data_IF_970507439497
#
_entry.id   IF_970507439497
#
_cell.length_a   1.000
_cell.length_b   1.000
_cell.length_c   1.000
_cell.angle_alpha   90.00
_cell.angle_beta   90.00
_cell.angle_gamma   90.00
#
_symmetry.space_group_name_H-M   'P 1'
#
loop_
_entity.id
_entity.type
_entity.pdbx_description
1 polymer ?
#
# COMPACT_ATOMS: atom_id res chain seq x y z
N UNK A 1 -1.21 -4.96 1.89
CA UNK A 1 -2.03 -4.14 2.68
C UNK A 1 -2.57 -2.90 2.19
N UNK A 2 -3.52 -2.69 2.63
CA UNK A 2 -4.74 -1.90 2.21
C UNK A 2 -5.80 -2.56 0.68
N UNK A 3 -5.83 -4.01 1.13
CA UNK A 3 -6.75 -4.72 -0.16
C UNK A 3 -7.80 -3.94 -0.94
N UNK A 4 -8.44 -3.40 -0.03
CA UNK A 4 -9.58 -2.91 -0.59
C UNK A 4 -10.56 -3.65 -1.07
N UNK A 5 -11.16 -3.71 -1.86
CA UNK A 5 -12.19 -4.23 -2.49
C UNK A 5 -11.64 -5.64 -3.42
N UNK A 6 -10.24 -5.77 -2.88
CA UNK A 6 -9.33 -6.96 -3.88
C UNK A 6 -9.14 -7.06 -4.54
N UNK A 7 -9.16 -5.65 -5.57
CA UNK A 7 -8.80 -5.21 -7.00
C UNK A 7 -7.22 -5.95 -7.67
N UNK A 8 -6.28 -5.39 -6.14
CA UNK A 8 -4.71 -6.06 -6.58
C UNK A 8 -4.89 -7.29 -5.96
N UNK A 9 -5.54 -7.51 -5.14
CA UNK A 9 -5.64 -9.20 -4.72
C UNK A 9 -6.00 -10.27 -6.01
N UNK A 10 -7.04 -9.92 -6.47
CA UNK A 10 -7.50 -10.90 -8.10
C UNK A 10 -6.13 -10.57 -9.09
N UNK A 11 -5.34 -9.56 -9.41
CA UNK A 11 -4.31 -9.76 -10.33
C UNK A 11 -3.11 -10.43 -9.57
N UNK A 12 -2.84 -10.16 -7.90
CA UNK A 12 -2.03 -11.10 -7.47
C UNK A 12 -2.57 -12.90 -7.37
N UNK A 13 -3.62 -12.99 -7.28
CA UNK A 13 -3.61 -14.69 -7.04
C UNK A 13 -2.97 -15.66 -8.12
N UNK A 14 -3.15 -14.78 -9.20
CA UNK A 14 -2.61 -15.47 -10.58
C UNK A 14 -1.25 -15.94 -10.32
N UNK A 15 -0.51 -15.25 -9.55
CA UNK A 15 1.24 -14.70 -9.82
C UNK A 15 1.71 -15.48 -8.56
N UNK A 16 1.05 -15.51 -7.31
CA UNK A 16 1.39 -15.82 -6.12
C UNK A 16 0.74 -17.09 -5.27
N UNK A 17 1.31 -17.99 -4.57
CA UNK A 17 0.83 -19.19 -4.17
C UNK A 17 0.17 -19.02 -2.95
N UNK A 18 0.44 -18.06 -2.14
CA UNK A 18 -0.25 -17.80 -1.18
C UNK A 18 -0.56 -15.87 -0.50
N UNK A 19 -1.31 -15.52 -0.24
CA UNK A 19 -1.78 -14.17 -0.49
C UNK A 19 -2.39 -13.93 1.26
N UNK A 20 -1.97 -13.11 1.61
CA UNK A 20 -2.51 -12.66 3.03
C UNK A 20 -2.48 -10.87 2.44
N UNK A 21 -4.20 -10.45 2.35
CA UNK A 21 -4.84 -9.45 2.24
C UNK A 21 -4.92 -9.12 3.47
N UNK A 22 -4.76 -7.61 3.96
CA UNK A 22 -5.15 -6.98 4.50
C UNK A 22 -5.95 -5.56 4.69
N UNK A 23 -7.07 -5.35 4.80
CA UNK A 23 -7.66 -3.79 5.40
C UNK A 23 -8.13 -3.36 6.83
N UNK A 24 -8.71 -2.33 6.96
CA UNK A 24 -9.39 -2.32 8.13
C UNK A 24 -10.31 -2.29 8.08
N UNK A 25 -11.21 -1.80 6.86
CA UNK A 25 -12.23 -2.40 6.41
C UNK A 25 -13.07 -3.63 6.38
N UNK A 26 -13.86 -4.22 7.08
CA UNK A 26 -14.33 -5.34 7.32
C UNK A 26 -15.67 -5.63 6.14
N UNK A 27 -15.81 -4.18 5.77
CA UNK A 27 -17.13 -3.69 4.80
C UNK A 27 -16.15 -3.98 3.27
N UNK A 28 -15.08 -3.60 3.05
CA UNK A 28 -14.30 -3.63 1.83
C UNK A 28 -13.86 -5.24 2.01
N UNK A 29 -13.72 -5.39 3.05
CA UNK A 29 -12.89 -7.52 2.83
C UNK A 29 -14.38 -8.19 2.56
N UNK A 30 -15.17 -7.80 3.08
CA UNK A 30 -16.39 -8.51 2.54
C UNK A 30 -16.74 -8.51 0.87
N UNK A 31 -16.78 -7.30 0.46
CA UNK A 31 -16.48 -7.58 -0.91
C UNK A 31 -14.97 -7.89 -1.54
N UNK A 32 -14.23 -7.80 -0.72
CA UNK A 32 -12.79 -8.90 -1.59
C UNK A 32 -13.30 -10.06 -1.62
N UNK A 33 -13.86 -10.45 -0.19
CA UNK A 33 -14.02 -12.05 -0.64
C UNK A 33 -15.07 -12.78 -1.58
N UNK A 34 -15.80 -11.51 -1.71
CA UNK A 34 -17.17 -12.20 -3.16
C UNK A 34 -16.37 -11.51 -4.41
N UNK A 35 -15.60 -11.29 -4.61
CA UNK A 35 -14.50 -10.79 -6.05
C UNK A 35 -13.43 -12.02 -5.85
N UNK A 36 -12.67 -12.44 -5.00
CA UNK A 36 -11.75 -13.60 -4.95
C UNK A 36 -11.76 -14.81 -4.18
N UNK A 37 -12.69 -15.82 -4.65
CA UNK A 37 -12.89 -17.14 -3.93
C UNK A 37 -11.50 -17.87 -4.31
N UNK A 38 -11.35 -17.77 -3.24
CA UNK A 38 -9.76 -18.90 -3.52
C UNK A 38 -9.25 -19.61 -2.39
N UNK A 39 -9.03 -20.45 -1.63
CA UNK A 39 -8.13 -20.81 -0.72
C UNK A 39 -6.51 -20.04 -0.61
N UNK A 40 -6.45 -19.60 -1.54
CA UNK A 40 -4.80 -19.15 -1.42
C UNK A 40 -4.78 -17.77 -0.70
N UNK A 41 -6.16 -17.36 -0.77
CA UNK A 41 -6.18 -15.33 -0.10
C UNK A 41 -6.62 -15.59 1.37
N UNK A 42 -5.98 -15.30 2.53
CA UNK A 42 -6.57 -15.08 3.93
C UNK A 42 -6.51 -13.56 3.55
N UNK A 43 -8.08 -13.05 3.76
CA UNK A 43 -8.38 -11.86 4.12
C UNK A 43 -8.10 -11.66 5.83
N UNK A 44 -7.45 -10.70 6.01
CA UNK A 44 -7.34 -10.16 7.72
C UNK A 44 -7.99 -8.68 8.22
N UNK A 45 -8.84 -8.38 8.95
CA UNK A 45 -8.94 -7.21 9.44
C UNK A 45 -7.85 -6.87 10.06
N UNK A 46 -6.66 -5.80 10.13
CA UNK A 46 -6.45 -4.58 10.78
C UNK A 46 -6.19 -3.78 10.52
N UNK A 47 -5.36 -2.76 11.70
CA UNK A 47 -4.89 -1.70 11.41
C UNK A 47 -3.64 -1.53 11.90
N UNK A 48 -3.04 -1.75 10.81
CA UNK A 48 -1.56 -1.74 10.21
C UNK A 48 -0.58 -0.58 11.11
N UNK A 49 -1.12 0.55 11.77
CA UNK A 49 -0.67 1.52 12.89
C UNK A 49 -0.43 0.41 13.74
N UNK A 50 -0.93 -0.68 14.24
CA UNK A 50 -0.74 -1.68 15.70
C UNK A 50 0.63 -2.36 15.07
N UNK A 51 0.30 -3.39 16.28
CA UNK A 51 0.99 -4.77 15.66
C UNK A 51 0.88 -5.51 14.80
N UNK A 52 2.12 -5.93 13.90
CA UNK A 52 1.37 -6.85 12.66
C UNK A 52 0.95 -8.10 12.58
N UNK A 53 0.36 -8.65 14.05
CA UNK A 53 -0.14 -10.13 14.73
C UNK A 53 -0.17 -10.94 13.51
N UNK A 54 -0.84 -10.41 12.17
CA UNK A 54 -1.05 -11.01 10.95
C UNK A 54 0.18 -11.74 10.16
N UNK A 55 1.20 -11.06 10.22
CA UNK A 55 2.38 -12.00 9.59
C UNK A 55 2.83 -13.21 10.26
N UNK A 56 2.60 -14.82 10.10
CA UNK A 56 2.63 -15.66 10.43
C UNK A 56 4.51 -16.51 10.33
N UNK A 57 4.57 -15.98 8.90
CA UNK A 57 5.82 -16.34 8.14
C UNK A 57 6.53 -14.95 7.39
N UNK A 58 7.31 -14.45 7.46
CA UNK A 58 8.17 -13.62 6.22
C UNK A 58 7.94 -14.08 5.10
N UNK A 59 7.51 -12.67 4.00
CA UNK A 59 6.94 -12.84 3.04
C UNK A 59 8.24 -12.28 1.80
N UNK A 60 8.23 -13.03 0.59
CA UNK A 60 8.67 -12.46 -0.51
C UNK A 60 8.46 -11.09 -1.25
N UNK A 61 6.95 -11.03 -1.16
CA UNK A 61 6.73 -9.56 -1.69
C UNK A 61 5.60 -8.54 -0.88
N UNK A 62 5.42 -7.39 -0.17
CA UNK A 62 4.64 -6.65 0.51
C UNK A 62 4.76 -5.61 -0.11
N UNK A 63 2.85 -5.17 -0.58
CA UNK A 63 2.37 -4.40 -1.26
C UNK A 63 1.38 -3.17 -0.74
N UNK A 64 2.11 -1.84 -1.18
CA UNK A 64 0.85 -0.94 -0.28
C UNK A 64 0.53 -0.13 -1.86
N UNK A 65 -0.74 0.26 -1.77
CA UNK A 65 -1.26 0.80 -2.78
C UNK A 65 -2.19 1.89 -2.28
N UNK A 66 -2.30 3.15 -2.53
CA UNK A 66 -3.11 4.06 -2.40
C UNK A 66 -3.56 3.68 -0.66
N UNK A 67 -3.03 3.80 0.25
CA UNK A 67 -2.89 3.51 1.74
C UNK A 67 -2.26 4.07 3.12
N UNK A 68 -0.74 4.23 2.20
CA UNK A 68 0.65 5.25 3.50
C UNK A 68 -0.55 6.66 2.84
N UNK A 69 -0.77 7.46 2.30
CA UNK A 69 -1.34 8.54 2.51
C UNK A 69 -2.49 8.89 3.69
N UNK A 70 -2.76 7.31 4.10
CA UNK A 70 -3.67 7.43 5.23
C UNK A 70 -3.09 7.44 7.03
N UNK A 71 -1.41 6.76 6.93
CA UNK A 71 -1.07 6.66 7.89
C UNK A 71 0.50 7.70 8.42
N UNK A 72 0.42 8.55 9.15
CA UNK A 72 0.65 9.18 9.76
C UNK A 72 2.73 9.09 10.08
N UNK A 73 2.98 8.08 10.74
CA UNK A 73 3.83 7.70 11.00
C UNK A 73 4.53 6.62 9.73
N UNK A 74 5.55 6.89 9.04
CA UNK A 74 5.89 6.19 7.48
C UNK A 74 6.82 5.35 8.05
N UNK A 75 7.84 5.82 9.08
CA UNK A 75 8.62 5.12 9.61
C UNK A 75 8.47 3.43 10.69
N UNK A 76 7.10 4.09 10.90
CA UNK A 76 7.11 2.77 12.00
C UNK A 76 6.55 1.66 10.60
N UNK A 77 5.89 1.88 9.86
CA UNK A 77 4.91 0.97 8.63
C UNK A 77 6.06 0.38 8.13
N UNK A 78 7.32 0.70 7.64
CA UNK A 78 8.84 0.67 6.98
C UNK A 78 9.59 -0.36 7.71
N UNK A 79 9.43 0.13 9.08
CA UNK A 79 10.21 -0.95 10.17
C UNK A 79 9.27 -2.32 10.64
N UNK A 80 7.98 -2.00 10.50
CA UNK A 80 7.31 -3.34 10.41
C UNK A 80 8.04 -3.86 8.72
N UNK A 81 7.55 -3.38 8.02
CA UNK A 81 7.13 -3.93 6.71
C UNK A 81 8.74 -4.56 6.63
N UNK A 82 10.17 -4.17 6.97
CA UNK A 82 11.20 -4.50 7.20
C UNK A 82 11.75 -5.75 7.98
N UNK A 83 10.54 -6.18 9.44
CA UNK A 83 10.34 -7.41 10.06
C UNK A 83 9.66 -8.23 9.10
N UNK A 84 8.47 -8.14 8.69
CA UNK A 84 7.87 -8.88 7.56
C UNK A 84 8.46 -9.59 6.65
N UNK A 85 9.42 -8.59 5.80
CA UNK A 85 9.90 -9.36 5.17
C UNK A 85 10.81 -10.39 4.78
N UNK A 86 11.09 -11.31 3.70
CA UNK A 86 12.39 -12.17 3.83
C UNK A 86 13.57 -11.15 3.76
N UNK A 87 14.53 -11.66 3.79
CA UNK A 87 15.82 -11.59 3.37
C UNK A 87 15.95 -11.25 1.75
N UNK A 88 16.14 -10.07 1.01
CA UNK A 88 15.91 -9.84 -0.39
C UNK A 88 14.64 -9.87 -0.92
N UNK A 89 13.97 -9.96 0.07
CA UNK A 89 12.16 -9.78 -0.50
C UNK A 89 12.28 -8.32 -1.01
N UNK A 90 11.03 -8.08 -1.58
CA UNK A 90 10.20 -6.97 -2.00
C UNK A 90 9.67 -6.20 -1.09
N UNK A 91 9.58 -5.39 -1.40
CA UNK A 91 8.49 -3.87 -1.62
C UNK A 91 7.73 -2.94 -2.01
N UNK A 92 6.84 -3.42 -2.57
CA UNK A 92 6.29 -2.56 -3.61
C UNK A 92 5.12 -1.08 -3.20
N UNK A 93 5.29 0.17 -3.22
CA UNK A 93 4.90 1.07 -3.10
C UNK A 93 3.95 2.02 -3.86
N UNK A 94 2.47 2.23 -4.46
CA UNK A 94 2.28 2.89 -5.31
C UNK A 94 0.82 3.27 -4.64
N UNK A 95 1.83 5.24 -4.69
CA UNK A 95 0.46 6.41 -3.32
C UNK A 95 0.34 7.49 -4.52
N UNK A 96 -0.67 8.27 -4.16
CA UNK A 96 -0.75 9.30 -4.85
C UNK A 96 0.56 10.11 -4.49
N UNK A 97 0.59 10.53 -6.16
CA UNK A 97 1.92 11.40 -6.28
C UNK A 97 1.69 12.98 -4.84
N UNK A 98 2.82 13.27 -4.34
CA UNK A 98 2.82 14.61 -3.52
C UNK A 98 2.20 15.72 -4.05
N UNK A 99 2.71 15.95 -5.54
CA UNK A 99 2.21 17.02 -6.35
C UNK A 99 0.58 17.43 -6.74
N UNK A 100 -0.07 16.09 -6.68
CA UNK A 100 -1.13 15.85 -6.46
C UNK A 100 -1.86 16.40 -5.39
N UNK A 101 -1.29 16.00 -4.00
CA UNK A 101 -2.01 16.44 -2.74
C UNK A 101 -1.17 17.61 -2.38
N UNK A 102 -0.43 18.42 -2.57
CA UNK A 102 -0.36 20.07 -2.95
C UNK A 102 -1.32 20.85 -3.60
N UNK A 103 -2.33 20.19 -4.72
CA UNK A 103 -2.68 20.98 -5.35
C UNK A 103 -4.63 20.68 -4.87
N UNK A 104 -4.41 20.47 -3.60
CA UNK A 104 -5.81 19.99 -3.02
C UNK A 104 -6.60 18.57 -3.59
N UNK A 105 -5.82 18.05 -4.20
CA UNK A 105 -6.41 16.36 -4.72
C UNK A 105 -6.33 15.48 -2.87
N UNK A 106 -7.77 15.41 -2.28
CA UNK A 106 -8.02 14.38 -1.16
C UNK A 106 -8.45 13.04 -1.45
N UNK A 107 -7.88 11.98 -1.41
CA UNK A 107 -8.85 11.04 -1.20
C UNK A 107 -10.45 10.88 -0.50
N UNK A 108 -11.21 10.66 -1.05
CA UNK A 108 -12.66 11.00 -0.77
C UNK A 108 -13.19 9.65 -1.18
N UNK A 109 -14.07 9.09 0.00
CA UNK A 109 -14.54 7.66 -0.30
C UNK A 109 -16.20 8.33 0.02
N UNK A 110 -16.95 7.94 -0.81
CA UNK A 110 -18.36 7.46 -0.94
C UNK A 110 -18.90 6.02 -0.16
N UNK A 111 -19.74 6.20 1.30
CA UNK A 111 -20.25 5.35 1.78
C UNK A 111 -21.79 5.43 1.85
N UNK A 112 -22.47 4.62 2.28
CA UNK A 112 -23.73 4.71 2.14
C UNK A 112 -24.74 5.55 3.38
N UNK A 113 -23.57 5.97 4.34
CA UNK A 113 -23.92 7.21 4.97
C UNK A 113 -23.37 9.09 4.53
N UNK A 114 -23.13 8.67 3.44
CA UNK A 114 -22.48 10.64 3.03
C UNK A 114 -21.01 10.24 2.58
N UNK A 115 -20.16 10.90 2.24
CA UNK A 115 -18.64 11.49 2.08
C UNK A 115 -18.17 11.69 3.50
N UNK A 116 -17.30 10.70 3.61
CA UNK A 116 -16.50 10.52 4.86
C UNK A 116 -15.17 11.27 4.67
N UNK A 117 -14.64 12.20 4.85
CA UNK A 117 -13.10 12.26 4.81
C UNK A 117 -12.30 12.12 5.81
N UNK A 118 -11.58 10.97 5.20
CA UNK A 118 -10.51 9.99 6.04
C UNK A 118 -9.32 11.69 5.70
N UNK A 119 -8.49 11.30 7.28
CA UNK A 119 -7.42 11.92 7.93
C UNK A 119 -6.26 11.50 6.43
N UNK A 120 -5.68 12.15 5.50
CA UNK A 120 -4.71 12.15 4.97
C UNK A 120 -3.32 13.18 5.37
N UNK A 121 -2.61 12.10 4.99
CA UNK A 121 -1.09 12.48 5.50
C UNK A 121 -0.20 12.98 4.10
N UNK A 122 0.17 14.43 4.20
CA UNK A 122 1.09 14.37 2.80
C UNK A 122 2.68 13.77 3.08
N UNK A 123 3.15 12.98 2.46
CA UNK A 123 4.38 12.24 2.49
C UNK A 123 5.24 12.53 0.98
N UNK A 124 6.57 13.34 1.46
CA UNK A 124 7.43 13.62 0.23
C UNK A 124 7.99 12.26 -0.42
N UNK A 125 8.49 12.50 -1.52
CA UNK A 125 9.37 11.61 -1.93
C UNK A 125 10.46 11.37 -1.10
N UNK A 126 11.21 12.46 -0.32
CA UNK A 126 11.67 11.79 0.62
C UNK A 126 11.39 11.45 1.58
N UNK A 127 10.65 11.46 2.40
CA UNK A 127 10.04 11.24 2.95
C UNK A 127 9.63 9.29 3.20
N UNK A 128 9.50 8.61 2.02
CA UNK A 128 9.48 7.58 1.72
C UNK A 128 10.68 7.17 1.29
N UNK A 129 11.56 7.73 0.65
CA UNK A 129 13.38 7.28 0.14
C UNK A 129 13.98 7.61 1.33
N UNK A 130 13.87 7.80 2.85
CA UNK A 130 14.22 8.19 3.97
C UNK A 130 14.03 7.34 4.57
N UNK A 131 12.54 6.91 4.87
CA UNK A 131 12.02 5.73 5.74
C UNK A 131 13.07 4.40 5.24
N UNK A 132 12.89 4.16 3.72
CA UNK A 132 13.44 3.11 3.31
C UNK A 132 14.77 2.72 3.24
N UNK A 133 15.61 3.46 3.71
CA UNK A 133 16.91 3.66 3.61
C UNK A 133 17.44 3.30 5.38
N UNK A 134 16.43 4.36 6.33
CA UNK A 134 16.82 3.73 7.76
C UNK A 134 15.73 2.64 8.16
N UNK A 135 15.29 1.66 7.28
CA UNK A 135 15.15 -0.02 7.61
C UNK A 135 15.79 -0.63 6.52
N UNK A 136 17.04 -0.17 6.14
CA UNK A 136 17.75 -1.46 5.83
C UNK A 136 17.17 -1.44 4.28
N UNK A 137 16.17 -0.93 3.59
CA UNK A 137 15.91 -1.36 1.99
C UNK A 137 17.03 -0.20 1.33
N UNK A 138 16.65 -0.87 0.05
CA UNK A 138 17.54 -0.51 -1.04
C UNK A 138 16.31 -0.14 -2.03
N UNK A 139 16.47 1.00 -2.44
CA UNK A 139 15.57 1.42 -3.47
C UNK A 139 15.75 0.89 -5.27
N UNK A 140 15.25 0.37 -5.20
CA UNK A 140 15.34 -0.77 -7.27
C UNK A 140 15.12 0.47 -7.55
N UNK A 141 13.98 0.78 -7.70
CA UNK A 141 13.28 1.57 -8.78
C UNK A 141 12.05 3.11 -8.01
N UNK A 142 11.76 3.87 -8.82
CA UNK A 142 11.23 5.09 -8.39
C UNK A 142 10.77 5.55 -9.88
N UNK A 143 9.18 5.77 -9.88
CA UNK A 143 8.54 5.77 -10.92
C UNK A 143 7.23 6.64 -11.09
N UNK A 144 6.85 7.45 -11.83
CA UNK A 144 6.27 8.53 -11.89
C UNK A 144 4.72 8.27 -13.09
N UNK A 145 3.67 8.18 -13.21
CA UNK A 145 2.85 7.36 -13.66
C UNK A 145 1.48 8.80 -13.90
N UNK A 146 1.32 9.05 -15.02
CA UNK A 146 0.54 10.38 -15.56
C UNK A 146 -0.64 10.33 -16.09
N UNK A 147 -1.62 11.24 -15.99
CA UNK A 147 -2.84 10.77 -16.55
C UNK A 147 -3.19 10.90 -17.62
N UNK A 148 -3.35 9.71 -18.69
CA UNK A 148 -3.12 10.15 -20.29
C UNK A 148 -1.79 10.24 -21.10
N UNK A 149 -1.25 9.27 -19.96
CA UNK A 149 0.74 9.32 -20.03
C UNK A 149 1.11 10.94 -20.66
N UNK A 150 0.25 11.65 -20.47
CA UNK A 150 0.81 13.41 -20.79
C UNK A 150 1.91 13.68 -19.43
N UNK A 151 3.07 13.17 -20.03
CA UNK A 151 4.52 13.85 -19.03
C UNK A 151 4.42 15.60 -19.23
N UNK A 152 3.54 16.23 -19.67
CA UNK A 152 3.94 17.30 -18.80
C UNK A 152 3.09 18.03 -18.08
N UNK A 153 2.01 17.23 -17.50
CA UNK A 153 1.33 17.26 -16.39
C UNK A 153 2.10 17.25 -15.33
N UNK A 154 0.90 17.43 -13.85
CA UNK A 154 1.04 16.62 -13.06
C UNK A 154 1.06 15.44 -12.96
N UNK A 155 2.11 14.19 -12.01
CA UNK A 155 1.91 13.02 -12.45
C UNK A 155 1.12 12.43 -10.69
N UNK A 156 0.19 11.62 -11.22
CA UNK A 156 -1.24 11.15 -10.82
C UNK A 156 -0.27 10.24 -9.60
N UNK A 157 0.39 9.14 -10.14
CA UNK A 157 1.06 8.23 -8.93
C UNK A 157 2.41 7.93 -8.89
N UNK A 158 3.03 7.74 -7.83
CA UNK A 158 4.51 7.74 -7.45
C UNK A 158 4.42 6.34 -7.75
N UNK A 159 5.40 5.40 -7.64
CA UNK A 159 5.88 4.18 -6.96
C UNK A 159 7.73 4.12 -6.56
N UNK A 160 7.71 2.93 -6.10
CA UNK A 160 9.04 2.43 -5.39
C UNK A 160 8.41 1.00 -5.22
N UNK A 161 10.09 0.78 -6.06
CA UNK A 161 10.12 -0.78 -5.62
C UNK A 161 11.32 -0.51 -4.42
N UNK A 162 11.57 -1.09 -3.52
CA UNK A 162 12.27 -1.87 -2.68
C UNK A 162 12.49 -2.95 -1.75
N UNK A 163 14.23 -3.15 -1.98
CA UNK A 163 14.67 -4.47 -1.67
C UNK A 163 15.01 -4.78 -0.58
N UNK A 164 14.61 -5.50 0.60
CA UNK A 164 15.33 -5.80 2.23
C UNK A 164 16.88 -5.95 1.95
N UNK A 165 17.82 -5.67 2.48
CA UNK A 165 19.26 -5.55 2.20
C UNK A 165 19.52 -7.37 3.18
#
# INVERSE_FOLDING_TARGET
IGCGTGKNTEWLVLRASEITAVDLSDEMLGRAREKVDTDKVRFIQADITKEWSFVQQPYDLITFSLVLEHIEDLADIFKKAGKAAKSKGLVYIGELHPFKQYTGTKARFETAGGQQVVPCFTHNISDFTGAAQENDFEILDIAEYFDDNDRTGIPRIITLLLRKK
#
